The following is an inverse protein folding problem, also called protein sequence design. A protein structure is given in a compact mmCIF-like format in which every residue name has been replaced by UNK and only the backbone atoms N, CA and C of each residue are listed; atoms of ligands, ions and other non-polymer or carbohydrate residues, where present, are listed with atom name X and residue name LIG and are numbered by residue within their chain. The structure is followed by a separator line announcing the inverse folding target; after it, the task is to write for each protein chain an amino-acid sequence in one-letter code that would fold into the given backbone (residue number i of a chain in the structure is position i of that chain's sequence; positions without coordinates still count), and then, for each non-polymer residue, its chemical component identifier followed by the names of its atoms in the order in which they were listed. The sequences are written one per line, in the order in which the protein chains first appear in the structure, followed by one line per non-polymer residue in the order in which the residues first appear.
data_IF_200499974397
#
_entry.id   IF_200499974397
#
_cell.length_a   1.000
_cell.length_b   1.000
_cell.length_c   1.000
_cell.angle_alpha   90.00
_cell.angle_beta   90.00
_cell.angle_gamma   90.00
#
_symmetry.space_group_name_H-M   'P 1'
#
loop_
_entity.id
_entity.type
_entity.pdbx_description
1 polymer ?
#
# COMPACT_ATOMS: atom_id res chain seq x y z
N UNK A 1 -45.71 -24.50 14.16
CA UNK A 1 -44.59 -23.68 13.27
C UNK A 1 -44.59 -24.99 12.47
N UNK A 2 -44.62 -25.30 11.32
CA UNK A 2 -45.01 -25.86 10.24
C UNK A 2 -43.20 -26.33 9.49
N UNK A 3 -43.06 -27.60 9.41
CA UNK A 3 -41.71 -28.34 9.06
C UNK A 3 -41.31 -26.88 7.64
N UNK A 4 -42.53 -27.08 6.72
CA UNK A 4 -42.18 -26.16 5.72
C UNK A 4 -41.85 -24.51 6.47
N UNK A 5 -42.16 -23.90 7.23
CA UNK A 5 -41.90 -22.17 7.53
C UNK A 5 -40.67 -22.11 7.83
N UNK A 6 -40.17 -23.40 8.60
CA UNK A 6 -38.72 -23.07 8.75
C UNK A 6 -37.85 -23.47 7.61
N UNK A 7 -38.09 -24.47 6.42
CA UNK A 7 -37.43 -24.47 5.68
C UNK A 7 -37.09 -22.93 4.88
N UNK A 8 -38.17 -22.50 4.80
CA UNK A 8 -38.52 -20.66 3.80
C UNK A 8 -37.57 -19.99 4.84
N UNK A 9 -37.73 -19.87 5.96
CA UNK A 9 -36.71 -19.20 7.05
C UNK A 9 -35.64 -19.36 6.60
N UNK A 10 -35.08 -20.74 6.98
CA UNK A 10 -33.61 -20.74 6.38
C UNK A 10 -32.89 -20.69 5.16
N UNK A 11 -34.01 -20.77 4.24
CA UNK A 11 -33.93 -20.43 2.63
C UNK A 11 -33.25 -19.03 2.52
N UNK A 12 -34.12 -17.97 3.10
CA UNK A 12 -34.32 -16.85 2.95
C UNK A 12 -32.86 -16.48 4.04
N UNK A 13 -32.66 -16.76 5.03
CA UNK A 13 -31.71 -16.32 5.84
C UNK A 13 -30.37 -16.96 4.98
N UNK A 14 -29.98 -18.16 4.50
CA UNK A 14 -28.69 -18.23 3.83
C UNK A 14 -28.82 -17.51 2.33
N UNK A 15 -29.88 -16.95 1.56
CA UNK A 15 -29.64 -16.35 0.55
C UNK A 15 -29.19 -14.83 0.91
N UNK A 16 -29.78 -13.72 1.90
CA UNK A 16 -30.04 -12.72 2.57
C UNK A 16 -27.89 -12.63 3.28
N UNK A 17 -27.25 -13.72 3.81
CA UNK A 17 -26.05 -14.52 4.05
C UNK A 17 -25.20 -14.00 2.58
N UNK A 18 -25.13 -14.80 1.83
CA UNK A 18 -24.62 -15.06 0.22
C UNK A 18 -24.90 -13.20 -0.60
N UNK A 19 -25.83 -12.98 -0.11
CA UNK A 19 -25.98 -11.38 -0.57
C UNK A 19 -25.15 -10.28 -0.38
N UNK A 20 -24.95 -10.85 1.14
CA UNK A 20 -24.10 -9.97 1.88
C UNK A 20 -22.79 -9.97 1.90
N UNK A 21 -22.48 -11.45 1.41
CA UNK A 21 -21.17 -12.07 1.07
C UNK A 21 -20.53 -11.15 -0.31
N UNK A 22 -21.98 -11.12 -1.10
CA UNK A 22 -21.40 -11.17 -2.42
C UNK A 22 -21.28 -8.82 -2.95
N UNK A 23 -22.34 -8.23 -1.56
CA UNK A 23 -22.08 -7.06 -1.66
C UNK A 23 -20.48 -6.57 -1.50
N UNK A 24 -20.09 -7.29 0.05
CA UNK A 24 -18.75 -6.99 0.96
C UNK A 24 -17.81 -7.53 -0.51
N UNK A 25 -17.71 -8.45 -0.96
CA UNK A 25 -16.53 -8.84 -1.87
C UNK A 25 -16.42 -7.83 -3.16
N UNK A 26 -17.59 -7.84 -3.63
CA UNK A 26 -17.60 -6.65 -4.85
C UNK A 26 -17.39 -5.08 -4.16
N UNK A 27 -17.43 -4.68 -2.88
CA UNK A 27 -16.94 -3.42 -2.76
C UNK A 27 -15.73 -3.45 -2.23
N UNK A 28 -14.90 -4.92 -2.03
CA UNK A 28 -13.81 -5.03 -1.71
C UNK A 28 -13.18 -4.89 -2.95
N UNK A 29 -13.28 -5.58 -4.29
CA UNK A 29 -13.04 -5.67 -5.66
C UNK A 29 -13.15 -4.37 -6.21
N UNK A 30 -14.35 -3.37 -5.91
CA UNK A 30 -13.93 -1.59 -6.54
C UNK A 30 -13.07 -1.16 -5.73
N UNK A 31 -12.79 -1.80 -4.71
CA UNK A 31 -11.82 -0.79 -4.14
C UNK A 31 -10.84 -1.02 -4.29
N UNK A 32 -10.24 -2.27 -4.67
CA UNK A 32 -9.03 -2.68 -5.24
C UNK A 32 -8.25 -2.30 -6.58
N UNK A 33 -9.35 -1.87 -7.34
CA UNK A 33 -9.65 -1.74 -9.03
C UNK A 33 -9.33 0.09 -8.94
N UNK A 34 -9.47 0.52 -7.83
CA UNK A 34 -9.68 2.25 -8.14
C UNK A 34 -8.52 2.49 -7.27
N UNK A 35 -7.54 2.15 -6.68
CA UNK A 35 -6.31 2.28 -6.09
C UNK A 35 -5.63 1.48 -7.21
N UNK A 36 -5.57 0.52 -7.92
CA UNK A 36 -4.97 0.09 -9.07
C UNK A 36 -4.80 1.07 -10.56
N UNK A 37 -6.44 1.78 -10.56
CA UNK A 37 -5.88 2.91 -11.24
C UNK A 37 -5.28 4.11 -11.07
N UNK A 38 -5.18 4.55 -9.65
CA UNK A 38 -4.36 5.55 -9.65
C UNK A 38 -2.75 5.03 -9.67
N UNK A 39 -2.59 3.80 -9.24
CA UNK A 39 -0.81 3.30 -8.69
C UNK A 39 -1.06 1.82 -9.63
N UNK A 40 -0.37 2.29 -11.19
CA UNK A 40 -0.77 0.88 -12.16
C UNK A 40 -0.23 -0.21 -12.30
N UNK A 41 1.22 0.75 -10.61
CA UNK A 41 2.56 -0.75 -10.63
C UNK A 41 1.94 -1.21 -9.54
N UNK A 42 1.02 -0.97 -8.80
CA UNK A 42 0.87 -1.70 -7.50
C UNK A 42 0.38 -3.13 -7.84
N UNK A 43 -0.20 -3.39 -8.83
CA UNK A 43 -0.32 -4.95 -9.29
C UNK A 43 0.45 -5.79 -9.37
N UNK A 44 1.55 -4.86 -9.82
CA UNK A 44 3.04 -5.73 -10.63
C UNK A 44 4.05 -6.01 -8.92
N UNK A 45 3.40 -4.98 -8.59
CA UNK A 45 4.71 -4.97 -6.73
C UNK A 45 4.10 -4.95 -5.72
N UNK A 46 3.00 -5.92 -5.65
CA UNK A 46 2.23 -5.75 -4.82
C UNK A 46 2.54 -5.86 -3.48
N UNK A 47 3.67 -6.53 -2.98
CA UNK A 47 4.92 -6.66 -1.52
C UNK A 47 5.12 -5.45 -1.41
N UNK A 48 5.87 -4.51 -2.45
CA UNK A 48 6.53 -3.70 -2.31
C UNK A 48 5.62 -2.41 -1.93
N UNK A 49 4.20 -2.00 -2.50
CA UNK A 49 3.35 -1.35 -2.79
C UNK A 49 2.50 -1.35 -1.41
N UNK A 50 2.20 -2.60 -0.76
CA UNK A 50 2.12 -2.42 0.55
C UNK A 50 2.81 -2.35 1.68
N UNK A 51 4.03 -2.42 1.28
CA UNK A 51 5.20 -1.89 2.98
C UNK A 51 5.47 -0.22 2.57
N UNK A 52 5.12 0.21 1.50
CA UNK A 52 4.44 1.75 1.17
C UNK A 52 3.83 2.19 1.28
N UNK A 53 2.53 1.44 1.44
CA UNK A 53 1.06 2.18 1.97
C UNK A 53 1.20 2.14 3.57
N UNK A 54 1.92 1.18 4.14
CA UNK A 54 2.18 1.23 5.97
C UNK A 54 2.84 2.09 6.07
N UNK A 55 4.06 1.91 5.72
CA UNK A 55 4.77 3.79 6.06
C UNK A 55 4.93 4.75 5.66
N UNK A 56 3.73 5.06 4.68
CA UNK A 56 2.63 6.27 4.18
C UNK A 56 1.84 6.64 5.42
N UNK A 57 1.09 5.71 5.90
CA UNK A 57 0.14 6.07 6.86
C UNK A 57 0.39 5.46 8.44
N UNK A 58 1.55 5.47 8.22
CA UNK A 58 2.20 5.69 9.94
C UNK A 58 2.84 6.60 10.07
N UNK A 59 3.72 7.38 8.80
CA UNK A 59 3.98 8.82 8.81
C UNK A 59 2.82 9.96 8.93
N UNK A 60 1.68 9.69 8.01
CA UNK A 60 0.89 10.37 7.94
C UNK A 60 -0.44 10.65 9.51
N UNK A 61 0.08 9.28 10.37
CA UNK A 61 -0.67 8.81 12.13
C UNK A 61 0.50 9.65 13.13
N UNK A 62 1.90 9.41 12.46
CA UNK A 62 2.54 9.91 13.78
C UNK A 62 4.26 10.10 12.74
N UNK A 63 4.24 11.78 12.87
CA UNK A 63 5.56 12.70 12.04
C UNK A 63 6.86 12.26 12.62
N UNK A 64 6.79 11.75 13.77
CA UNK A 64 7.63 11.40 14.78
C UNK A 64 8.46 9.94 14.22
N UNK A 65 7.84 8.99 13.80
CA UNK A 65 8.27 7.60 13.43
C UNK A 65 9.13 8.08 11.99
N UNK A 66 8.65 9.24 11.57
CA UNK A 66 10.06 9.73 10.01
C UNK A 66 10.68 9.61 10.69
N UNK A 67 11.14 10.61 11.62
CA UNK A 67 12.09 11.65 12.10
C UNK A 67 12.67 10.43 12.60
N UNK A 68 12.60 9.31 13.58
CA UNK A 68 13.17 8.63 13.83
C UNK A 68 13.79 7.39 13.14
N UNK A 69 13.28 7.84 12.00
CA UNK A 69 13.69 6.59 10.22
C UNK A 69 14.38 6.83 9.39
N UNK A 70 14.15 8.52 9.40
CA UNK A 70 14.70 9.22 8.43
C UNK A 70 16.16 9.17 7.62
N UNK A 71 16.98 8.69 8.58
CA UNK A 71 18.77 7.96 8.09
C UNK A 71 18.30 6.96 6.77
N UNK A 72 17.44 5.79 7.03
CA UNK A 72 16.88 4.78 6.88
C UNK A 72 15.94 4.86 5.27
N UNK A 73 15.62 5.86 5.15
CA UNK A 73 14.17 6.71 4.21
C UNK A 73 15.04 7.33 2.89
N UNK A 74 14.45 6.89 1.68
CA UNK A 74 15.00 8.28 0.75
C UNK A 74 13.99 7.55 -0.36
N UNK A 75 13.50 8.21 -1.19
CA UNK A 75 12.60 8.32 -2.22
C UNK A 75 12.46 7.57 -3.07
N UNK A 76 13.91 7.41 -3.62
CA UNK A 76 14.17 6.15 -4.28
C UNK A 76 13.98 4.63 -4.13
N UNK A 77 13.81 4.92 -2.63
CA UNK A 77 13.58 3.16 -1.67
C UNK A 77 12.13 2.87 -2.82
N UNK A 78 11.33 3.46 -3.15
CA UNK A 78 9.65 3.13 -3.06
C UNK A 78 9.64 3.04 -4.41
N UNK A 79 9.13 1.61 -4.66
CA UNK A 79 8.95 1.39 -6.24
C UNK A 79 8.54 1.53 -7.19
N UNK A 80 7.00 1.67 -6.10
CA UNK A 80 5.61 2.36 -7.03
C UNK A 80 5.76 4.22 -6.95
N UNK A 81 5.60 4.62 -8.20
CA UNK A 81 6.18 6.35 -8.70
C UNK A 81 4.69 6.75 -7.76
N UNK A 82 3.46 6.25 -7.67
CA UNK A 82 2.41 7.24 -7.12
C UNK A 82 3.13 7.18 -5.33
N UNK A 83 3.08 6.11 -5.11
CA UNK A 83 3.39 6.32 -3.58
C UNK A 83 5.10 6.81 -3.43
N UNK A 84 5.70 7.08 -4.37
CA UNK A 84 7.09 7.72 -4.24
C UNK A 84 6.59 9.20 -4.01
N UNK A 85 5.92 9.40 -5.33
CA UNK A 85 5.20 11.06 -4.81
C UNK A 85 4.23 11.33 -3.40
N UNK A 86 3.72 10.48 -2.95
CA UNK A 86 2.84 10.68 -1.92
C UNK A 86 4.32 10.73 -0.76
N UNK A 87 4.78 9.87 -0.34
CA UNK A 87 6.14 9.73 0.65
C UNK A 87 7.29 11.17 0.45
N UNK A 88 7.46 11.63 -0.09
CA UNK A 88 7.69 13.07 -0.92
C UNK A 88 7.33 13.97 -0.08
N UNK A 89 6.12 14.07 -0.67
CA UNK A 89 5.10 15.56 -0.10
C UNK A 89 5.13 15.32 1.22
N UNK A 90 4.94 13.81 2.37
CA UNK A 90 4.74 13.74 3.30
C UNK A 90 6.40 14.16 3.81
N UNK A 91 7.39 13.66 3.15
CA UNK A 91 8.68 13.96 4.13
C UNK A 91 9.18 15.36 4.36
N UNK A 92 8.64 15.76 2.88
CA UNK A 92 8.94 17.60 2.53
C UNK A 92 8.16 18.20 3.91
N UNK A 93 6.79 17.91 3.91
CA UNK A 93 6.20 18.77 5.18
C UNK A 93 6.73 18.49 6.66
N UNK A 94 7.06 17.05 7.16
CA UNK A 94 7.49 16.89 8.44
C UNK A 94 8.98 17.74 8.09
N UNK A 95 9.23 17.51 7.69
CA UNK A 95 10.95 18.18 7.96
C UNK A 95 11.20 19.64 8.19
N UNK A 96 9.40 20.69 6.92
CA UNK A 96 9.82 21.71 7.04
C UNK A 96 8.67 22.03 8.18
N UNK A 97 8.22 21.15 9.56
CA UNK A 97 7.48 21.21 10.68
C UNK A 97 6.04 21.95 10.13
N UNK A 98 5.27 21.38 9.32
CA UNK A 98 4.33 21.53 8.19
C UNK A 98 3.43 20.43 9.12
N UNK A 99 2.65 20.49 9.16
CA UNK A 99 1.58 19.51 9.43
C UNK A 99 0.56 18.59 8.09
N UNK A 100 0.99 17.09 8.52
CA UNK A 100 0.51 16.07 7.76
C UNK A 100 -1.06 15.47 7.71
N UNK A 101 -1.32 16.09 6.36
CA UNK A 101 -3.10 15.66 6.75
C UNK A 101 -3.70 15.70 4.83
N UNK A 102 -5.31 15.01 4.89
CA UNK A 102 -5.44 14.93 3.60
C UNK A 102 -5.65 16.67 2.85
N UNK A 103 -5.97 17.63 3.56
CA UNK A 103 -6.73 18.62 3.30
C UNK A 103 -5.59 19.67 2.89
N UNK A 104 -3.70 19.07 3.03
CA UNK A 104 -2.92 19.95 2.73
C UNK A 104 -2.55 19.33 1.49
N UNK A 105 -2.84 18.18 0.86
CA UNK A 105 -2.67 17.40 -0.07
C UNK A 105 -3.11 17.76 -1.17
N UNK A 106 -4.96 18.83 -1.27
CA UNK A 106 -5.69 19.05 -2.24
C UNK A 106 -4.82 20.26 -3.74
N UNK A 107 -3.76 20.50 -3.35
CA UNK A 107 -2.93 21.38 -4.22
C UNK A 107 -2.07 20.61 -5.28
N UNK A 108 -1.60 19.68 -4.45
CA UNK A 108 -0.50 18.80 -5.07
C UNK A 108 -1.10 17.36 -5.67
N UNK A 109 -2.65 16.82 -5.42
CA UNK A 109 -2.76 15.66 -6.05
C UNK A 109 -4.36 15.74 -6.02
N UNK A 110 -5.11 15.15 -7.36
CA UNK A 110 -5.99 15.16 -7.94
C UNK A 110 -7.19 14.31 -7.01
N UNK A 111 -8.67 14.64 -6.86
CA UNK A 111 -9.48 14.36 -6.23
C UNK A 111 -9.25 12.43 -5.95
N UNK A 112 -9.12 11.92 -6.99
CA UNK A 112 -8.63 10.63 -7.08
C UNK A 112 -8.14 9.85 -6.54
N UNK A 113 -6.58 10.61 -6.37
CA UNK A 113 -5.40 10.58 -5.60
C UNK A 113 -5.45 10.90 -4.31
N UNK A 114 -6.46 12.06 -3.91
CA UNK A 114 -7.03 12.23 -2.57
C UNK A 114 -7.27 10.88 -2.20
N UNK A 115 -8.17 10.46 -2.69
CA UNK A 115 -9.19 9.61 -2.37
C UNK A 115 -8.31 7.97 -2.06
N UNK A 116 -7.46 7.91 -2.53
CA UNK A 116 -6.78 6.86 -2.81
C UNK A 116 -5.67 7.01 -1.45
N UNK A 117 -4.81 8.41 -1.20
CA UNK A 117 -4.03 8.65 0.01
C UNK A 117 -5.33 8.66 1.12
N UNK A 118 -6.44 9.05 1.24
CA UNK A 118 -7.23 8.96 2.32
C UNK A 118 -7.80 7.34 2.84
N UNK A 119 -7.48 6.63 1.85
CA UNK A 119 -7.82 4.88 2.07
C UNK A 119 -6.18 4.18 2.43
N UNK A 120 -5.42 4.90 2.28
CA UNK A 120 -4.16 4.31 3.16
C UNK A 120 -4.11 4.71 4.16
N UNK A 121 -4.27 6.14 4.22
CA UNK A 121 -4.71 6.62 5.71
C UNK A 121 -5.24 5.81 6.66
N UNK A 122 -6.73 5.21 6.13
CA UNK A 122 -7.30 4.15 6.51
C UNK A 122 -6.50 2.69 7.47
N UNK A 123 -5.56 2.47 6.97
CA UNK A 123 -4.85 1.44 7.11
C UNK A 123 -4.25 1.38 8.51
N UNK A 124 -4.18 2.50 8.34
CA UNK A 124 -3.18 2.61 10.14
C UNK A 124 -3.94 2.88 11.60
N UNK A 125 -4.85 2.27 11.31
CA UNK A 125 -6.12 1.87 12.70
C UNK A 125 -5.65 0.35 12.79
N UNK A 126 -5.48 -0.41 11.97
CA UNK A 126 -5.04 -1.60 12.34
C UNK A 126 -3.63 -2.46 12.45
N UNK A 127 -2.80 -1.12 12.50
CA UNK A 127 -1.12 -1.45 12.62
C UNK A 127 -0.80 -0.71 13.50
N UNK A 128 0.43 -1.58 14.20
CA UNK A 128 0.31 -1.60 15.45
C UNK A 128 1.56 0.10 15.96
N UNK A 129 1.62 1.04 14.06
CA UNK A 129 2.68 1.94 14.12
C UNK A 129 3.50 2.27 14.96
N UNK A 130 4.72 0.87 14.93
CA UNK A 130 5.80 0.76 15.85
C UNK A 130 7.36 1.48 14.80
N UNK A 131 8.59 1.81 15.65
CA UNK A 131 9.14 1.73 14.97
C UNK A 131 9.64 0.24 14.33
N UNK A 132 9.85 -0.31 14.50
CA UNK A 132 10.22 -2.29 14.61
C UNK A 132 8.92 -2.20 13.24
N UNK A 133 8.04 -1.98 12.77
CA UNK A 133 7.11 -2.57 11.72
C UNK A 133 7.45 -1.48 10.77
N UNK A 134 8.01 -0.20 10.73
CA UNK A 134 8.28 0.67 9.61
C UNK A 134 9.53 0.20 9.37
N UNK A 135 10.57 -0.72 10.05
CA UNK A 135 11.74 -0.77 9.66
C UNK A 135 11.41 -2.33 8.82
N UNK A 136 10.59 -3.09 9.40
CA UNK A 136 10.39 -4.15 8.57
C UNK A 136 10.01 -4.22 6.77
N UNK A 137 8.91 -2.97 6.98
CA UNK A 137 8.95 -2.48 5.46
C UNK A 137 9.75 -1.90 4.75
N UNK A 138 10.82 -0.75 5.74
CA UNK A 138 12.23 -0.48 4.58
C UNK A 138 13.03 -1.94 4.49
N UNK A 139 12.86 -3.07 5.44
CA UNK A 139 13.83 -4.15 4.84
C UNK A 139 12.92 -4.70 3.39
N UNK A 140 11.87 -4.45 3.46
CA UNK A 140 10.76 -5.36 2.38
C UNK A 140 11.26 -4.71 1.13
N UNK A 141 11.36 -3.29 1.15
CA UNK A 141 11.65 -2.17 -0.18
C UNK A 141 13.13 -2.49 -0.38
N UNK A 142 13.91 -2.88 0.50
CA UNK A 142 15.26 -3.10 0.17
C UNK A 142 15.67 -4.14 -0.52
N UNK A 143 14.87 -5.20 -0.07
CA UNK A 143 15.18 -6.64 -0.62
C UNK A 143 13.78 -6.69 -2.27
N UNK A 144 13.05 -5.95 -2.55
CA UNK A 144 12.43 -6.33 -3.22
C UNK A 144 12.88 -4.81 -4.66
N UNK A 145 13.67 -4.32 -4.17
CA UNK A 145 14.77 -3.17 -4.92
C UNK A 145 16.09 -4.13 -5.61
N UNK A 146 16.63 -4.72 -4.67
CA UNK A 146 17.60 -5.42 -4.73
C UNK A 146 16.78 -6.64 -6.55
N UNK A 147 15.60 -7.04 -5.91
CA UNK A 147 15.62 -7.94 -6.94
C UNK A 147 15.55 -7.36 -8.12
N UNK A 148 15.17 -6.61 -8.57
CA UNK A 148 15.06 -5.40 -9.65
C UNK A 148 15.73 -5.12 -10.69
N UNK A 149 17.21 -4.97 -9.76
CA UNK A 149 18.79 -4.73 -9.97
C UNK A 149 19.05 -6.27 -10.66
N UNK A 150 18.79 -7.17 -10.75
CA UNK A 150 19.66 -8.67 -10.34
C UNK A 150 18.88 -9.32 -11.70
N UNK A 151 17.46 -8.84 -12.37
CA UNK A 151 17.34 -9.06 -13.40
C UNK A 151 16.91 -7.77 -14.82
N UNK A 152 17.48 -8.16 -15.57
CA UNK A 152 18.00 -7.81 -16.68
C UNK A 152 19.18 -8.92 -17.17
N UNK A 153 18.20 -10.14 -17.89
CA UNK A 153 19.58 -10.63 -18.45
C UNK A 153 19.89 -10.39 -20.01
N UNK A 154 19.43 -9.45 -20.44
CA UNK A 154 19.54 -9.17 -21.77
C UNK A 154 20.78 -7.76 -21.77
N UNK A 155 20.94 -7.53 -20.73
CA UNK A 155 22.66 -6.48 -20.50
C UNK A 155 23.87 -7.29 -19.72
N UNK A 156 23.53 -8.02 -19.65
CA UNK A 156 24.73 -8.74 -18.65
C UNK A 156 25.96 -9.66 -20.08
N UNK A 157 27.29 -9.33 -20.27
CA UNK A 157 27.61 -9.82 -20.67
C UNK A 157 27.58 -11.17 -20.58
N UNK A 158 28.20 -11.88 -21.60
CA UNK A 158 28.16 -13.44 -21.85
C UNK A 158 29.73 -13.68 -20.36
N UNK A 159 30.61 -12.95 -20.34
CA UNK A 159 31.24 -12.98 -19.37
C UNK A 159 31.20 -12.87 -17.70
N UNK A 160 30.08 -11.66 -17.44
CA UNK A 160 29.65 -12.14 -16.31
C UNK A 160 28.31 -12.88 -15.97
N UNK A 161 27.52 -13.86 -16.64
CA UNK A 161 26.65 -15.08 -16.77
C UNK A 161 27.74 -16.11 -16.55
N UNK A 162 29.17 -16.13 -17.21
CA UNK A 162 29.97 -17.17 -16.87
C UNK A 162 30.20 -17.45 -15.44
N UNK A 163 30.50 -15.85 -14.48
CA UNK A 163 30.77 -16.23 -13.25
C UNK A 163 30.00 -16.40 -12.33
N UNK A 164 28.53 -16.43 -12.78
CA UNK A 164 27.21 -16.80 -11.74
C UNK A 164 27.35 -18.37 -11.64
N UNK A 165 28.06 -19.25 -11.85
CA UNK A 165 28.29 -20.63 -12.60
C UNK A 165 29.35 -20.96 -12.07
N UNK A 166 30.45 -20.55 -11.56
CA UNK A 166 31.67 -20.83 -10.72
C UNK A 166 31.51 -20.64 -9.13
#
# INVERSE_FOLDING_TARGET
MTAQVKIERAKRAKKQKNEFYREVRDSVINQGDKINKVNTQRSKALRAAKAEEILIASFMSDPELYRKLESKLTPELFVTDFNRRVFSAISERIKDGRPVGLSFFASEFTPEEISVIARIETVSTDISNSVRECEDCINVLKKEKNRHIDVKPSEMSDEDFMKLFK
#
